data_IF_240636636093
#
_entry.id   IF_240636636093
#
_cell.length_a   1.000
_cell.length_b   1.000
_cell.length_c   1.000
_cell.angle_alpha   90.00
_cell.angle_beta   90.00
_cell.angle_gamma   90.00
#
_symmetry.space_group_name_H-M   'P 1'
#
loop_
_entity.id
_entity.type
_entity.pdbx_description
1 polymer ?
#
# COMPACT_ATOMS: atom_id res chain seq x y z
N UNK A 1 -7.61 -18.29 16.59
CA UNK A 1 -8.28 -18.60 15.51
C UNK A 1 -8.36 -17.00 14.92
N UNK A 2 -8.76 -16.23 15.64
CA UNK A 2 -8.98 -14.63 15.09
C UNK A 2 -7.73 -14.35 15.12
N UNK A 3 -6.34 -14.71 14.69
CA UNK A 3 -5.26 -14.02 14.33
C UNK A 3 -5.20 -14.27 13.18
N UNK A 4 -5.84 -15.13 12.13
CA UNK A 4 -6.33 -14.82 10.80
C UNK A 4 -6.69 -14.07 10.13
N UNK A 5 -7.17 -13.23 10.72
CA UNK A 5 -7.75 -11.63 10.10
C UNK A 5 -6.50 -11.09 10.51
N UNK A 6 -6.11 -10.60 11.78
CA UNK A 6 -4.59 -10.04 11.47
C UNK A 6 -3.23 -10.28 10.28
N UNK A 7 -3.15 -11.62 9.71
CA UNK A 7 -2.09 -11.79 9.08
C UNK A 7 -2.63 -11.18 7.75
N UNK A 8 -4.23 -11.43 7.64
CA UNK A 8 -4.65 -11.06 6.17
C UNK A 8 -4.60 -9.44 6.15
N UNK A 9 -4.71 -8.78 7.13
CA UNK A 9 -4.01 -6.87 7.03
C UNK A 9 -3.25 -6.99 7.04
N UNK A 10 -1.81 -7.94 7.15
CA UNK A 10 -0.42 -7.49 6.95
C UNK A 10 -0.07 -8.39 6.08
N UNK A 11 -0.76 -9.00 5.49
CA UNK A 11 -0.31 -10.20 4.69
C UNK A 11 0.56 -9.57 3.15
N UNK A 12 1.24 -9.92 2.37
CA UNK A 12 1.86 -9.65 1.24
C UNK A 12 1.41 -10.44 0.14
N UNK A 13 0.45 -9.28 -0.20
CA UNK A 13 -0.72 -9.82 -1.30
C UNK A 13 -1.19 -9.02 -2.33
N UNK A 14 -1.53 -8.83 -3.59
CA UNK A 14 -2.34 -8.33 -4.16
C UNK A 14 -3.26 -7.31 -3.69
N UNK A 15 -2.71 -5.97 -3.60
CA UNK A 15 -3.76 -5.03 -3.58
C UNK A 15 -4.43 -4.21 -3.95
N UNK A 16 -5.90 -3.31 -4.05
CA UNK A 16 -5.90 -2.31 -5.11
C UNK A 16 -5.01 -0.91 -4.49
N UNK A 17 -4.94 -0.13 -4.90
CA UNK A 17 -3.69 1.07 -4.29
C UNK A 17 -5.32 1.80 -3.25
N UNK A 18 -6.09 1.96 -3.45
CA UNK A 18 -6.87 2.63 -2.26
C UNK A 18 -7.01 1.56 -1.58
N UNK A 19 -6.98 0.79 -1.54
CA UNK A 19 -6.98 -0.33 -0.60
C UNK A 19 -6.29 -0.65 0.37
N UNK A 20 -5.05 -0.57 -0.59
CA UNK A 20 -3.41 -0.52 0.01
C UNK A 20 -3.28 0.90 1.18
N UNK A 21 -4.08 1.97 0.39
CA UNK A 21 -3.74 3.66 1.45
C UNK A 21 -4.41 3.14 2.55
N UNK A 22 -6.06 2.69 2.35
CA UNK A 22 -6.49 2.04 3.33
C UNK A 22 -5.99 1.69 5.02
N UNK A 23 -5.17 1.00 4.41
CA UNK A 23 -4.19 0.43 5.32
C UNK A 23 -3.64 0.92 6.08
N UNK A 24 -2.65 2.12 5.46
CA UNK A 24 -1.95 2.90 6.11
C UNK A 24 -2.33 4.20 6.56
N UNK A 25 -4.18 4.91 6.01
CA UNK A 25 -4.48 5.30 6.99
C UNK A 25 -5.74 4.92 6.91
N UNK A 26 -6.58 4.61 7.55
CA UNK A 26 -7.72 3.82 8.04
C UNK A 26 -8.90 4.98 8.28
N UNK A 27 -8.33 6.04 8.61
CA UNK A 27 -9.49 7.13 9.18
C UNK A 27 -9.64 8.13 8.66
N UNK A 28 -8.87 8.28 7.18
CA UNK A 28 -9.30 8.91 5.92
C UNK A 28 -10.12 8.39 4.76
N UNK A 29 -11.03 9.26 3.97
CA UNK A 29 -11.53 8.33 3.30
C UNK A 29 -10.77 7.69 1.81
N UNK A 30 -11.07 6.61 0.92
CA UNK A 30 -9.79 6.01 0.10
C UNK A 30 -9.37 6.90 -0.70
N UNK A 31 -10.01 8.09 -1.44
CA UNK A 31 -9.39 8.93 -1.94
C UNK A 31 -8.25 9.69 -1.27
N UNK A 32 -8.71 10.22 -0.24
CA UNK A 32 -7.43 10.81 0.58
C UNK A 32 -6.57 9.90 0.96
N UNK A 33 -6.84 8.96 1.34
CA UNK A 33 -5.39 8.04 1.50
C UNK A 33 -4.42 7.46 0.25
N UNK A 34 -5.42 7.30 -0.33
CA UNK A 34 -4.34 7.44 -1.76
C UNK A 34 -3.32 8.08 -1.96
N UNK A 35 -3.65 9.75 -2.07
CA UNK A 35 -3.28 11.26 -2.23
C UNK A 35 -2.07 10.82 -1.16
N UNK A 36 -2.60 10.29 -0.11
CA UNK A 36 -1.60 10.66 1.18
C UNK A 36 -0.16 9.99 0.76
N UNK A 37 -0.15 8.48 0.67
CA UNK A 37 0.02 7.50 0.18
C UNK A 37 0.84 7.61 -0.95
N UNK A 38 0.84 8.34 -1.85
CA UNK A 38 1.18 8.76 -2.71
C UNK A 38 2.48 9.64 -2.25
N UNK A 39 2.55 11.10 -1.68
CA UNK A 39 3.19 11.63 -1.56
C UNK A 39 4.33 10.62 -0.98
N UNK A 40 4.05 10.29 0.24
CA UNK A 40 5.29 9.29 0.56
C UNK A 40 5.87 8.24 -0.53
N UNK A 41 5.04 7.75 -0.77
CA UNK A 41 6.36 7.37 -1.95
C UNK A 41 6.75 7.47 -3.12
N UNK A 42 6.47 8.86 -3.11
CA UNK A 42 7.33 9.79 -3.99
C UNK A 42 8.47 10.30 -3.58
N UNK A 43 8.89 10.18 -2.18
CA UNK A 43 10.32 10.45 -1.96
C UNK A 43 11.27 9.35 -2.17
N UNK A 44 10.75 7.97 -2.63
CA UNK A 44 11.40 7.05 -2.44
C UNK A 44 11.85 6.70 -3.99
N UNK A 45 13.04 6.96 -4.56
CA UNK A 45 12.81 6.30 -6.24
C UNK A 45 12.45 5.04 -6.57
N UNK A 46 12.59 4.09 -5.49
CA UNK A 46 12.26 2.71 -5.84
C UNK A 46 10.46 2.48 -6.02
N UNK A 47 10.25 3.46 -5.67
CA UNK A 47 8.25 3.46 -5.79
C UNK A 47 7.94 3.84 -6.70
N UNK A 48 8.96 5.82 -7.01
CA UNK A 48 8.34 6.15 -7.75
C UNK A 48 7.84 5.22 -8.99
N UNK A 49 8.56 4.50 -9.65
CA UNK A 49 8.61 3.74 -11.12
C UNK A 49 7.24 3.04 -10.48
N UNK A 50 6.81 2.57 -9.56
CA UNK A 50 5.41 2.17 -9.16
C UNK A 50 3.84 3.14 -9.22
N UNK A 51 4.28 4.24 -9.02
CA UNK A 51 3.40 5.04 -9.31
C UNK A 51 3.39 5.98 -10.68
N UNK A 52 4.22 5.72 -11.48
CA UNK A 52 4.46 5.61 -13.23
C UNK A 52 3.09 4.49 -13.69
N UNK A 53 3.37 3.74 -12.78
CA UNK A 53 2.42 2.48 -13.84
C UNK A 53 1.29 2.60 -13.53
N UNK A 54 0.32 2.40 -14.89
CA UNK A 54 -1.26 2.76 -14.54
C UNK A 54 -1.92 1.75 -13.98
N UNK A 55 -1.59 1.08 -13.76
CA UNK A 55 -2.42 -0.10 -12.99
C UNK A 55 -2.91 0.08 -12.07
N UNK A 56 -4.44 -0.21 -11.29
CA UNK A 56 -4.53 0.26 -10.18
C UNK A 56 -4.61 -0.74 -9.14
N UNK A 57 -3.68 -1.71 -9.07
CA UNK A 57 -3.45 -2.61 -8.01
C UNK A 57 -2.34 -3.27 -8.15
N UNK A 58 -1.20 -3.11 -7.11
CA UNK A 58 -0.25 -3.50 -6.95
C UNK A 58 -0.24 -5.19 -6.53
N UNK A 59 1.13 -5.67 -7.20
CA UNK A 59 1.49 -6.92 -6.92
C UNK A 59 1.93 -7.02 -5.85
N UNK A 60 2.32 -8.52 -5.47
CA UNK A 60 2.31 -8.88 -4.15
C UNK A 60 4.33 -8.50 -4.05
N UNK A 61 4.74 -8.66 -5.13
CA UNK A 61 5.74 -8.24 -5.19
C UNK A 61 6.20 -6.34 -4.67
N UNK A 62 5.35 -5.88 -5.64
CA UNK A 62 5.51 -4.45 -5.42
C UNK A 62 4.87 -3.95 -3.56
N UNK A 63 4.05 -4.42 -3.29
CA UNK A 63 3.43 -4.15 -1.97
C UNK A 63 4.63 -4.61 -0.84
N UNK A 64 5.36 -5.63 -1.45
CA UNK A 64 6.50 -5.93 -0.42
C UNK A 64 7.54 -5.17 -0.48
N UNK A 65 7.62 -4.09 -1.52
CA UNK A 65 9.16 -3.38 -1.51
C UNK A 65 8.21 -2.09 -1.12
N UNK A 66 6.78 -1.82 -1.02
CA UNK A 66 6.27 -0.91 -0.23
C UNK A 66 6.24 -1.07 1.24
N UNK A 67 6.26 -1.69 1.27
CA UNK A 67 6.67 -2.52 3.36
C UNK A 67 7.61 -2.26 3.47
N UNK A 68 8.58 -2.49 2.68
CA UNK A 68 9.97 -2.69 2.82
C UNK A 68 10.60 -0.83 3.10
N UNK A 69 9.56 0.00 2.45
CA UNK A 69 10.59 1.46 2.17
C UNK A 69 9.45 2.02 3.20
N UNK A 70 8.09 1.85 3.51
CA UNK A 70 7.30 2.13 3.91
C UNK A 70 6.91 2.33 5.78
N UNK A 71 7.51 0.58 5.80
CA UNK A 71 6.84 0.06 6.61
C UNK A 71 5.12 -0.81 6.46
N UNK A 72 5.06 -1.81 7.51
CA UNK A 72 3.70 -2.33 7.27
C UNK A 72 2.66 -1.45 7.69
N UNK A 73 2.01 -1.23 7.85
CA UNK A 73 0.32 -0.11 8.28
C UNK A 73 0.34 -0.60 9.97
#
# INVERSE_FOLDING_TARGET
MFNIQWSMVNEIRSYGRTELAQLYFPAICPRAAWAKLRLYMSDYPRLRTLLACKRRTFLPVEVALIFDCLGRP
#
